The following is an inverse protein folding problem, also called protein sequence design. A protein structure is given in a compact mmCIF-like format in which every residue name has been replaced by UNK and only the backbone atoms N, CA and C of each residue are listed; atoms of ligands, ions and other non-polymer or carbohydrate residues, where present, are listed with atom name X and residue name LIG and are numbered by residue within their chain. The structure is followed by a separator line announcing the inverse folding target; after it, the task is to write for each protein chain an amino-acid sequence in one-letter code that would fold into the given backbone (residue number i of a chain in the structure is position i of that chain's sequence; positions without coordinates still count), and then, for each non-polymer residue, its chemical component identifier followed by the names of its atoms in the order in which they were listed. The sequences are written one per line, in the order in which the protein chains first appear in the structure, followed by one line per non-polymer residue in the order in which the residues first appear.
data_IF_443382671340
#
_entry.id   IF_443382671340
#
_cell.length_a   1.000
_cell.length_b   1.000
_cell.length_c   1.000
_cell.angle_alpha   90.00
_cell.angle_beta   90.00
_cell.angle_gamma   90.00
#
_symmetry.space_group_name_H-M   'P 1'
#
loop_
_entity.id
_entity.type
_entity.pdbx_description
1 polymer ?
#
# COMPACT_ATOMS: atom_id res chain seq x y z
N UNK A 1 16.39 25.59 -14.21
CA UNK A 1 16.84 24.36 -13.74
C UNK A 1 16.01 23.59 -13.84
N UNK A 2 16.26 21.84 -14.12
CA UNK A 2 14.88 21.20 -14.52
C UNK A 2 13.96 20.83 -13.27
N UNK A 3 12.75 20.77 -13.44
CA UNK A 3 12.31 20.43 -12.51
C UNK A 3 11.46 19.21 -12.17
N UNK A 4 12.55 18.46 -12.94
CA UNK A 4 12.45 17.00 -12.99
C UNK A 4 13.71 16.28 -12.47
N UNK A 5 13.68 15.13 -12.28
CA UNK A 5 15.59 14.38 -12.01
C UNK A 5 15.04 13.03 -11.74
N UNK A 6 16.04 12.05 -12.59
CA UNK A 6 16.31 11.05 -12.68
C UNK A 6 17.32 10.71 -11.42
N UNK A 7 16.50 9.81 -9.72
CA UNK A 7 17.53 9.32 -9.16
C UNK A 7 17.84 8.01 -9.03
N UNK A 8 18.74 7.43 -8.98
CA UNK A 8 19.36 5.89 -8.98
C UNK A 8 20.01 5.72 -7.74
N UNK A 9 19.54 4.60 -6.58
CA UNK A 9 20.38 4.15 -5.54
C UNK A 9 20.36 2.91 -6.02
N UNK A 10 21.60 1.65 -5.74
CA UNK A 10 22.06 1.17 -6.07
C UNK A 10 21.96 0.08 -4.72
N UNK A 11 21.70 -1.27 -4.91
CA UNK A 11 21.06 -1.88 -4.01
C UNK A 11 22.68 -2.60 -3.27
N UNK A 12 23.08 -3.63 -2.43
CA UNK A 12 24.02 -4.29 -2.68
C UNK A 12 23.88 -5.39 -3.17
N UNK A 13 25.21 -6.47 -3.95
CA UNK A 13 24.83 -7.07 -4.83
C UNK A 13 24.22 -8.67 -4.44
N UNK A 14 23.20 -9.16 -4.91
CA UNK A 14 22.48 -10.66 -4.77
C UNK A 14 23.67 -11.32 -5.15
N UNK A 15 24.34 -11.42 -5.51
CA UNK A 15 25.57 -12.62 -6.14
C UNK A 15 26.53 -11.65 -7.20
N UNK A 16 27.80 -12.69 -7.84
CA UNK A 16 28.42 -12.10 -8.65
C UNK A 16 27.90 -11.71 -9.86
N UNK A 17 28.07 -10.11 -10.41
CA UNK A 17 27.57 -9.38 -11.06
C UNK A 17 26.18 -9.14 -11.14
N UNK A 18 26.03 -9.16 -10.09
CA UNK A 18 24.24 -8.86 -9.90
C UNK A 18 23.85 -6.77 -9.83
N UNK A 19 23.15 -6.33 -10.45
CA UNK A 19 23.47 -5.19 -10.11
C UNK A 19 21.82 -4.92 -10.39
N UNK A 20 21.36 -4.28 -9.01
CA UNK A 20 19.90 -3.50 -8.76
C UNK A 20 20.28 -2.46 -8.33
N UNK A 21 19.65 -1.85 -9.06
CA UNK A 21 18.91 -0.14 -8.71
C UNK A 21 17.64 0.01 -8.50
N UNK A 22 17.32 1.17 -7.16
CA UNK A 22 15.98 1.57 -7.01
C UNK A 22 16.08 3.11 -8.18
N UNK A 23 15.49 3.42 -8.68
CA UNK A 23 15.10 4.35 -10.07
C UNK A 23 13.57 4.73 -9.06
N UNK A 24 14.03 6.28 -8.80
CA UNK A 24 13.23 7.08 -8.57
C UNK A 24 12.85 8.78 -9.42
N UNK A 25 11.97 9.00 -9.69
CA UNK A 25 11.57 10.65 -10.28
C UNK A 25 11.20 11.01 -9.22
N UNK A 26 11.95 12.31 -9.48
CA UNK A 26 11.32 13.54 -8.82
C UNK A 26 11.01 14.70 -9.49
N UNK A 27 10.23 15.08 -9.33
CA UNK A 27 9.51 16.52 -9.43
C UNK A 27 9.22 17.80 -8.37
N UNK A 28 9.40 19.07 -8.77
CA UNK A 28 9.42 19.94 -7.86
C UNK A 28 10.82 20.35 -6.95
N UNK A 29 11.19 20.99 -6.54
CA UNK A 29 12.46 20.99 -5.55
C UNK A 29 12.20 20.10 -4.08
N UNK A 30 13.51 19.75 -4.38
CA UNK A 30 13.96 19.03 -2.82
C UNK A 30 13.70 19.46 -1.99
N UNK A 31 12.89 18.92 -0.74
CA UNK A 31 12.74 19.57 0.16
C UNK A 31 11.69 20.43 0.27
N UNK A 32 10.91 20.65 -0.92
CA UNK A 32 9.23 21.24 -0.70
C UNK A 32 8.37 21.20 -0.25
N UNK A 33 7.65 21.57 0.20
CA UNK A 33 6.33 20.82 0.88
C UNK A 33 5.35 21.49 0.30
N UNK A 34 4.15 20.76 0.06
CA UNK A 34 3.68 19.67 0.69
C UNK A 34 4.75 18.25 0.12
N UNK A 35 5.41 17.26 0.49
CA UNK A 35 5.86 16.34 0.31
C UNK A 35 5.21 14.90 -0.38
N UNK A 36 5.27 14.76 -1.45
CA UNK A 36 4.13 13.04 -2.18
C UNK A 36 5.42 12.26 -2.28
N UNK A 37 4.90 10.88 -2.00
CA UNK A 37 5.74 9.68 -2.56
C UNK A 37 4.68 8.95 -2.91
N UNK A 38 5.34 8.16 -4.33
CA UNK A 38 3.92 7.45 -4.87
C UNK A 38 5.30 6.26 -4.93
N UNK A 39 4.66 4.78 -4.46
CA UNK A 39 5.37 3.21 -5.09
C UNK A 39 4.21 2.35 -6.06
N UNK A 40 5.00 1.72 -6.26
CA UNK A 40 4.65 0.79 -7.63
C UNK A 40 5.29 -0.65 -7.55
N UNK A 41 4.88 -1.53 -7.32
CA UNK A 41 5.79 -2.86 -7.61
C UNK A 41 6.47 -3.11 -6.32
N UNK A 42 6.13 -3.05 -5.19
CA UNK A 42 6.75 -3.39 -3.78
C UNK A 42 6.48 -5.18 -4.00
N UNK A 43 5.37 -5.62 -3.84
CA UNK A 43 5.19 -7.16 -4.60
C UNK A 43 5.62 -6.57 -6.21
N UNK A 44 6.30 -7.26 -6.74
CA UNK A 44 7.01 -6.99 -8.26
C UNK A 44 6.18 -7.89 -9.15
N UNK A 45 4.96 -8.64 -8.20
CA UNK A 45 4.22 -9.78 -9.51
C UNK A 45 2.58 -8.39 -9.39
N UNK A 46 2.26 -7.60 -9.08
CA UNK A 46 1.00 -6.55 -8.53
C UNK A 46 1.51 -5.56 -9.85
N UNK A 47 1.14 -5.50 -10.98
CA UNK A 47 1.51 -5.02 -12.03
C UNK A 47 0.71 -3.67 -12.18
N UNK A 48 -0.87 -3.35 -12.17
CA UNK A 48 -1.65 -2.45 -12.75
C UNK A 48 -0.92 -1.03 -11.96
N UNK A 49 -0.26 -1.03 -10.88
CA UNK A 49 0.62 0.29 -10.52
C UNK A 49 1.60 0.95 -10.51
N UNK A 50 2.38 -0.67 -11.36
CA UNK A 50 3.72 0.41 -12.35
C UNK A 50 3.08 0.96 -13.68
N UNK A 51 2.18 0.41 -14.14
CA UNK A 51 1.57 1.04 -15.33
C UNK A 51 0.81 1.84 -15.11
N UNK A 52 0.34 2.68 -13.85
CA UNK A 52 -0.55 3.34 -13.86
C UNK A 52 0.47 5.12 -13.55
N UNK A 53 1.60 4.46 -12.84
CA UNK A 53 2.97 5.49 -12.51
C UNK A 53 3.79 5.74 -14.01
N UNK A 54 3.51 4.86 -14.41
CA UNK A 54 4.29 5.16 -16.17
C UNK A 54 3.53 6.08 -16.93
N UNK A 55 1.92 5.61 -17.00
CA UNK A 55 0.84 6.94 -17.70
C UNK A 55 1.18 8.56 -17.08
N UNK A 56 1.30 8.17 -15.47
CA UNK A 56 1.09 9.45 -14.12
C UNK A 56 2.20 10.48 -14.99
N UNK A 57 3.87 10.07 -14.93
CA UNK A 57 5.27 10.89 -15.29
C UNK A 57 4.81 11.54 -16.52
N UNK A 58 4.88 11.30 -17.94
CA UNK A 58 4.96 12.05 -18.73
C UNK A 58 3.27 13.25 -18.22
N UNK A 59 2.53 13.26 -17.46
CA UNK A 59 1.56 14.13 -17.07
C UNK A 59 2.27 15.13 -15.96
N UNK A 60 3.07 14.40 -14.96
CA UNK A 60 3.71 15.35 -14.13
C UNK A 60 5.19 16.27 -15.07
N UNK A 61 5.30 15.75 -15.86
CA UNK A 61 6.52 16.40 -16.56
C UNK A 61 6.10 17.63 -17.53
N UNK A 62 4.67 17.32 -18.07
CA UNK A 62 3.83 18.63 -18.60
C UNK A 62 3.76 19.81 -17.13
N UNK A 63 3.30 19.04 -16.07
CA UNK A 63 2.62 20.16 -15.11
C UNK A 63 4.17 21.09 -14.67
N UNK A 64 5.32 20.03 -14.32
CA UNK A 64 6.66 21.05 -14.20
C UNK A 64 7.01 21.62 -15.14
N UNK A 65 7.33 21.29 -16.76
CA UNK A 65 7.07 22.30 -17.92
C UNK A 65 6.42 24.05 -17.48
N UNK A 66 5.26 23.65 -17.01
CA UNK A 66 4.26 24.69 -16.72
C UNK A 66 4.56 24.94 -15.42
N UNK A 67 5.30 25.09 -14.60
CA UNK A 67 5.32 25.34 -13.42
C UNK A 67 4.11 25.25 -12.45
N UNK A 68 3.65 24.44 -12.82
CA UNK A 68 2.93 23.94 -11.79
C UNK A 68 2.87 23.33 -10.65
N UNK A 69 4.04 22.62 -10.64
CA UNK A 69 4.50 21.83 -9.29
C UNK A 69 4.63 22.69 -7.75
N UNK A 70 4.01 22.48 -7.23
CA UNK A 70 3.93 23.30 -5.81
C UNK A 70 5.05 22.80 -4.65
N UNK A 71 5.40 21.37 -4.55
CA UNK A 71 5.73 20.76 -3.54
C UNK A 71 6.70 19.91 -4.02
N UNK A 72 7.37 18.75 -3.28
CA UNK A 72 7.86 17.86 -3.73
C UNK A 72 7.59 16.31 -4.09
N UNK A 73 7.46 15.94 -5.26
CA UNK A 73 6.97 14.38 -5.66
C UNK A 73 8.03 13.52 -6.15
N UNK A 74 7.72 12.46 -5.71
CA UNK A 74 8.70 11.36 -5.48
C UNK A 74 7.96 9.95 -6.45
N UNK A 75 8.04 9.13 -7.18
CA UNK A 75 7.95 8.55 -8.07
C UNK A 75 8.52 7.39 -8.15
N UNK A 76 8.35 6.26 -7.77
CA UNK A 76 8.73 4.76 -7.78
C UNK A 76 8.17 3.71 -8.70
N UNK A 77 8.10 4.06 -10.23
CA UNK A 77 7.21 2.71 -10.90
C UNK A 77 7.53 1.57 -10.43
N UNK A 78 8.85 1.26 -9.89
CA UNK A 78 9.40 -0.38 -9.85
C UNK A 78 9.92 -0.10 -8.66
N UNK A 79 9.37 -0.18 -7.35
CA UNK A 79 9.97 0.09 -6.14
C UNK A 79 11.08 -1.13 -5.83
N UNK A 80 10.70 -1.96 -6.07
CA UNK A 80 10.97 -3.63 -5.83
C UNK A 80 12.12 -4.30 -7.32
N UNK A 81 13.31 -4.20 -7.10
CA UNK A 81 13.88 -4.61 -8.85
C UNK A 81 14.32 -5.74 -8.43
N UNK A 82 14.16 -6.12 -7.43
CA UNK A 82 14.82 -7.40 -6.68
C UNK A 82 13.88 -8.57 -6.95
N UNK A 83 12.33 -8.14 -7.18
CA UNK A 83 11.54 -9.30 -7.27
C UNK A 83 11.20 -9.41 -8.59
N UNK A 84 11.58 -8.42 -9.42
CA UNK A 84 11.05 -8.21 -10.85
C UNK A 84 12.24 -8.87 -11.88
N UNK A 85 13.51 -9.41 -10.69
CA UNK A 85 14.47 -10.98 -11.13
C UNK A 85 14.22 -11.96 -10.83
N UNK A 86 13.32 -12.47 -10.37
CA UNK A 86 12.87 -13.50 -9.64
C UNK A 86 11.64 -14.46 -10.63
N UNK A 87 12.65 -15.20 -11.64
CA UNK A 87 11.73 -16.01 -12.44
C UNK A 87 11.62 -17.19 -12.71
N UNK A 88 11.40 -17.92 -11.07
CA UNK A 88 11.54 -19.79 -11.29
C UNK A 88 10.02 -20.32 -12.11
N UNK A 89 10.93 -21.13 -13.23
CA UNK A 89 10.20 -21.72 -13.86
C UNK A 89 9.18 -20.95 -15.06
N UNK A 90 9.92 -19.57 -15.20
CA UNK A 90 9.03 -18.60 -16.16
C UNK A 90 7.76 -18.15 -15.49
N UNK A 91 7.64 -17.75 -14.34
CA UNK A 91 6.97 -17.17 -13.29
C UNK A 91 7.44 -15.75 -12.21
N UNK A 92 6.44 -15.46 -12.31
CA UNK A 92 7.43 -14.38 -11.72
C UNK A 92 6.82 -14.19 -10.34
N UNK A 93 8.25 -14.48 -9.56
CA UNK A 93 7.82 -14.96 -7.76
C UNK A 93 8.23 -13.18 -7.28
N UNK A 94 7.10 -12.69 -7.25
CA UNK A 94 7.27 -11.10 -6.94
C UNK A 94 7.28 -10.49 -5.72
N UNK A 95 6.01 -11.65 -4.69
CA UNK A 95 5.95 -11.06 -3.29
C UNK A 95 6.83 -11.10 -2.28
N UNK A 96 7.54 -12.80 -2.26
CA UNK A 96 8.65 -12.84 -1.64
C UNK A 96 9.91 -13.28 -2.04
N UNK A 97 11.21 -12.34 -1.27
CA UNK A 97 12.40 -12.87 -1.30
C UNK A 97 12.48 -14.71 -1.59
N UNK A 98 13.43 -15.14 -2.67
CA UNK A 98 13.35 -16.03 -2.79
C UNK A 98 14.45 -16.76 -2.38
N UNK A 99 15.08 -16.36 -1.72
CA UNK A 99 16.16 -16.94 -1.01
C UNK A 99 15.68 -16.92 0.91
N UNK A 100 14.92 -16.21 1.49
CA UNK A 100 14.61 -16.07 2.49
C UNK A 100 13.01 -16.65 2.79
N UNK A 101 12.19 -16.22 2.03
CA UNK A 101 10.79 -16.96 2.10
C UNK A 101 9.87 -15.48 2.62
N UNK A 102 11.12 -14.51 3.21
CA UNK A 102 10.45 -13.31 3.78
C UNK A 102 9.39 -12.32 2.31
N UNK A 103 8.05 -11.89 2.87
CA UNK A 103 7.00 -10.94 2.10
C UNK A 103 8.01 -9.76 2.00
N UNK A 104 8.24 -9.34 0.73
CA UNK A 104 8.98 -7.55 0.56
C UNK A 104 8.41 -6.62 1.37
N UNK A 105 6.97 -6.41 1.68
CA UNK A 105 5.96 -5.80 2.03
C UNK A 105 5.61 -6.29 3.43
N UNK A 106 7.01 -6.60 4.80
CA UNK A 106 6.90 -6.86 5.82
C UNK A 106 8.37 -6.69 6.48
N UNK A 107 8.06 -6.70 7.59
CA UNK A 107 9.44 -6.25 8.70
C UNK A 107 10.05 -5.13 8.45
N UNK A 108 9.21 -3.85 8.00
CA UNK A 108 10.24 -2.54 8.09
C UNK A 108 10.45 -2.22 8.79
N UNK A 109 11.71 -1.40 9.36
CA UNK A 109 11.98 -0.89 10.89
C UNK A 109 11.15 -0.03 11.58
N UNK A 110 10.69 -0.51 12.62
CA UNK A 110 9.97 0.17 13.70
C UNK A 110 10.99 1.18 13.75
N UNK A 111 10.49 2.92 13.35
CA UNK A 111 11.39 4.30 13.50
C UNK A 111 11.01 4.60 14.73
N UNK A 112 9.65 4.13 15.89
CA UNK A 112 9.52 5.45 17.40
C UNK A 112 10.62 4.43 18.29
N UNK A 113 10.90 3.07 18.49
CA UNK A 113 11.67 3.05 19.09
C UNK A 113 13.64 3.28 18.88
N UNK A 114 13.26 4.11 17.89
CA UNK A 114 15.17 4.46 17.57
C UNK A 114 14.99 6.13 17.54
N UNK A 115 14.14 6.38 17.64
CA UNK A 115 14.08 8.42 17.48
C UNK A 115 14.99 9.17 18.45
N UNK A 116 15.64 8.39 19.27
CA UNK A 116 16.51 8.70 20.34
C UNK A 116 15.49 10.23 21.39
N UNK A 117 16.45 11.38 21.62
CA UNK A 117 15.97 12.29 22.49
C UNK A 117 14.56 13.19 21.99
N UNK A 118 13.89 12.94 22.08
CA UNK A 118 12.58 13.87 22.13
C UNK A 118 12.44 14.68 22.73
N UNK A 119 12.91 15.31 23.60
CA UNK A 119 12.71 16.00 25.04
C UNK A 119 12.31 17.31 24.69
N UNK A 120 12.41 17.92 23.35
CA UNK A 120 12.33 19.06 22.49
C UNK A 120 10.37 18.96 22.22
N UNK A 121 9.70 17.75 22.20
CA UNK A 121 8.41 17.87 22.04
C UNK A 121 7.50 19.23 22.97
N UNK A 122 6.73 19.60 22.05
CA UNK A 122 5.42 20.37 22.76
C UNK A 122 4.75 20.97 22.70
N UNK A 123 4.15 22.22 22.84
CA UNK A 123 2.23 22.58 22.48
C UNK A 123 2.28 22.90 20.67
N UNK A 124 3.68 23.16 19.98
CA UNK A 124 3.45 23.43 18.86
C UNK A 124 3.26 22.30 17.57
N UNK A 125 2.40 21.84 17.17
CA UNK A 125 2.23 20.72 16.56
C UNK A 125 3.55 20.98 15.13
N UNK A 126 4.10 22.49 14.20
CA UNK A 126 4.38 22.45 13.47
C UNK A 126 6.16 22.04 13.57
N UNK A 127 6.82 22.37 14.71
CA UNK A 127 8.23 22.18 15.18
C UNK A 127 8.18 20.64 15.97
N UNK A 128 7.03 20.14 16.85
CA UNK A 128 7.13 18.61 16.93
C UNK A 128 6.95 18.03 15.81
N UNK A 129 6.46 17.82 13.76
CA UNK A 129 6.49 17.57 12.95
C UNK A 129 7.61 17.66 12.67
N UNK A 130 8.60 18.46 12.49
CA UNK A 130 9.72 19.06 11.98
C UNK A 130 11.42 17.96 12.55
N UNK A 131 10.70 18.12 14.03
CA UNK A 131 11.72 17.54 15.28
C UNK A 131 11.68 15.72 14.96
N UNK A 132 10.05 14.93 14.59
CA UNK A 132 10.03 13.64 14.50
C UNK A 132 10.79 13.21 13.32
N UNK A 133 10.27 14.13 11.95
CA UNK A 133 10.79 13.85 10.75
C UNK A 133 12.51 13.80 11.09
N UNK A 134 13.01 14.87 11.68
CA UNK A 134 14.56 15.04 12.07
C UNK A 134 15.40 13.54 12.38
N UNK A 135 14.50 13.57 13.33
CA UNK A 135 14.44 12.32 14.78
C UNK A 135 14.61 10.84 13.57
N UNK A 136 13.68 10.79 12.70
CA UNK A 136 13.29 9.73 11.98
C UNK A 136 14.45 9.70 10.68
N UNK A 137 14.98 10.84 10.23
CA UNK A 137 15.83 10.61 9.43
C UNK A 137 17.18 10.31 10.03
N UNK A 138 17.57 10.93 10.93
CA UNK A 138 18.64 10.69 11.74
C UNK A 138 18.73 9.15 11.79
N UNK A 139 17.59 8.41 12.58
CA UNK A 139 17.61 7.06 12.75
C UNK A 139 17.92 6.01 11.45
N UNK A 140 17.14 6.36 10.55
CA UNK A 140 17.87 5.89 9.04
C UNK A 140 19.08 5.70 8.40
N UNK A 141 19.54 7.43 8.72
CA UNK A 141 20.99 7.53 8.58
C UNK A 141 22.09 6.23 9.28
N UNK A 142 21.59 6.44 11.02
CA UNK A 142 22.92 5.35 11.29
C UNK A 142 22.26 3.82 10.98
N UNK A 143 21.13 3.69 10.30
CA UNK A 143 21.52 2.17 9.67
C UNK A 143 22.36 1.76 8.52
N UNK A 144 22.98 0.57 8.94
CA UNK A 144 23.47 0.32 7.85
C UNK A 144 23.50 -1.31 7.06
N UNK A 145 22.11 -1.38 6.52
CA UNK A 145 21.78 -2.93 5.66
C UNK A 145 22.73 -3.19 4.48
N UNK A 146 23.05 -4.59 4.81
CA UNK A 146 24.30 -5.16 4.22
C UNK A 146 23.64 -6.22 3.07
N UNK A 147 22.42 -6.65 3.59
CA UNK A 147 22.05 -7.47 2.89
C UNK A 147 20.52 -6.77 1.62
N UNK A 148 20.63 -7.30 0.43
CA UNK A 148 19.82 -6.36 -0.66
C UNK A 148 18.11 -6.39 -0.19
N UNK A 149 17.75 -6.75 0.62
CA UNK A 149 16.76 -7.29 1.31
C UNK A 149 16.26 -6.15 1.85
N UNK A 150 17.06 -5.73 2.98
CA UNK A 150 17.45 -4.67 4.25
C UNK A 150 17.18 -3.66 3.30
N UNK A 151 18.02 -3.50 2.66
CA UNK A 151 19.18 -2.21 1.96
C UNK A 151 17.64 -1.74 1.06
N UNK A 152 16.82 -2.62 0.46
CA UNK A 152 15.47 -2.09 -0.17
C UNK A 152 14.77 -1.53 0.78
N UNK A 153 14.13 -2.17 1.76
CA UNK A 153 13.39 -1.44 2.58
C UNK A 153 14.20 -0.30 3.37
N UNK A 154 15.30 -0.19 3.67
CA UNK A 154 15.82 1.08 4.54
C UNK A 154 15.98 1.92 3.07
N UNK A 155 15.92 1.85 2.06
CA UNK A 155 15.63 2.52 0.98
C UNK A 155 14.54 3.14 0.77
N UNK A 156 13.55 2.55 0.61
CA UNK A 156 12.16 3.34 -0.13
C UNK A 156 11.75 3.87 1.53
N UNK A 157 11.98 3.50 2.86
CA UNK A 157 11.66 4.66 4.00
C UNK A 157 12.25 5.64 3.81
N UNK A 158 14.26 5.73 3.39
CA UNK A 158 14.51 6.58 3.50
C UNK A 158 13.88 8.12 2.47
N UNK A 159 13.28 7.63 1.32
CA UNK A 159 12.43 8.46 0.68
C UNK A 159 11.83 8.63 1.09
N UNK A 160 10.72 8.06 1.72
CA UNK A 160 9.21 8.50 2.48
C UNK A 160 9.33 8.88 3.63
N UNK A 161 10.40 8.47 4.58
CA UNK A 161 9.88 9.26 6.28
C UNK A 161 9.22 10.18 6.33
N UNK A 162 9.53 11.08 5.49
CA UNK A 162 9.16 12.60 5.98
C UNK A 162 8.07 13.52 5.12
N UNK A 163 7.70 12.45 4.03
CA UNK A 163 6.57 12.39 3.37
C UNK A 163 5.53 13.00 3.82
N UNK A 164 4.18 13.72 3.67
CA UNK A 164 2.91 14.35 3.57
C UNK A 164 2.12 13.04 3.56
N UNK A 165 2.35 12.37 2.41
CA UNK A 165 1.10 12.02 1.26
C UNK A 165 2.22 10.52 0.93
N UNK A 166 1.60 9.24 1.20
CA UNK A 166 2.47 8.51 0.86
C UNK A 166 1.46 7.30 0.36
N UNK A 167 1.51 6.75 -0.90
CA UNK A 167 0.72 6.19 -1.78
C UNK A 167 1.57 4.72 -2.50
N UNK A 168 1.36 3.72 -1.51
CA UNK A 168 1.62 2.09 -1.92
C UNK A 168 0.91 1.33 -2.99
N UNK A 169 1.21 1.26 -4.15
CA UNK A 169 0.16 1.09 -5.43
C UNK A 169 0.36 -0.76 -5.32
N UNK A 170 -0.86 -1.39 -5.07
CA UNK A 170 -0.55 -2.77 -4.96
C UNK A 170 -1.81 -3.32 -6.34
N UNK A 171 -1.89 -4.18 -6.49
CA UNK A 171 -3.16 -5.03 -6.32
C UNK A 171 -3.16 -6.55 -6.08
N UNK A 172 -4.80 -7.49 -5.90
CA UNK A 172 -4.67 -7.92 -5.09
C UNK A 172 -5.45 -9.28 -6.73
N UNK A 173 -5.07 -10.67 -6.02
CA UNK A 173 -5.22 -11.51 -7.27
C UNK A 173 -6.21 -11.46 -8.23
N UNK A 174 -7.76 -11.24 -7.67
CA UNK A 174 -8.74 -10.81 -8.39
C UNK A 174 -9.45 -9.84 -7.35
N UNK A 175 -9.50 -8.43 -7.64
CA UNK A 175 -10.15 -7.89 -6.36
C UNK A 175 -10.52 -6.37 -7.23
N UNK A 176 -12.00 -6.14 -6.83
CA UNK A 176 -12.20 -4.30 -7.45
C UNK A 176 -11.18 -3.43 -6.30
N UNK A 177 -11.56 -2.42 -6.91
CA UNK A 177 -10.44 -1.23 -6.31
C UNK A 177 -10.64 -0.91 -4.56
N UNK A 178 -9.94 -0.82 -3.69
CA UNK A 178 -9.98 -0.95 -2.68
C UNK A 178 -8.46 0.02 -1.53
N UNK A 179 -8.73 0.19 -0.09
CA UNK A 179 -8.13 0.96 0.03
C UNK A 179 -7.60 0.20 1.26
N UNK A 180 -6.29 0.35 2.00
CA UNK A 180 -5.79 -0.13 3.63
C UNK A 180 -5.11 1.36 4.09
N UNK A 181 -5.84 1.62 4.88
CA UNK A 181 -4.99 3.05 5.62
C UNK A 181 -5.11 3.09 7.14
N UNK A 182 -4.39 4.07 7.87
CA UNK A 182 -4.41 3.77 9.55
C UNK A 182 -5.95 4.35 10.09
N UNK A 183 -6.58 4.05 11.25
CA UNK A 183 -7.72 4.53 11.70
C UNK A 183 -7.55 5.67 12.04
N UNK A 184 -6.53 6.55 12.25
CA UNK A 184 -6.25 8.14 12.52
C UNK A 184 -5.96 9.04 11.59
N UNK A 185 -5.68 7.90 10.79
CA UNK A 185 -5.69 9.03 8.94
C UNK A 185 -7.25 8.82 8.43
N UNK A 186 -8.21 8.68 8.78
CA UNK A 186 -9.71 8.73 8.69
C UNK A 186 -10.38 9.23 9.24
N UNK A 187 -11.18 10.69 8.85
CA UNK A 187 -11.87 10.63 7.55
C UNK A 187 -10.49 11.62 6.53
N UNK A 188 -9.64 11.81 6.73
CA UNK A 188 -9.00 12.67 6.29
C UNK A 188 -8.28 11.94 4.47
N UNK A 189 -8.31 10.43 4.87
CA UNK A 189 -8.00 9.37 3.43
C UNK A 189 -9.52 9.37 2.62
N UNK A 190 -10.64 10.50 2.79
CA UNK A 190 -11.95 10.06 2.10
C UNK A 190 -11.59 10.44 0.83
N UNK A 191 -10.84 11.92 0.35
CA UNK A 191 -10.82 12.06 -1.48
C UNK A 191 -9.95 10.81 -1.91
N UNK A 192 -8.77 10.17 -1.35
CA UNK A 192 -8.67 9.16 -2.30
C UNK A 192 -9.17 8.29 -1.99
N UNK A 193 -9.83 7.42 -1.34
CA UNK A 193 -10.67 6.24 -1.35
C UNK A 193 -11.93 6.61 -2.39
N UNK A 194 -12.10 8.05 -2.95
CA UNK A 194 -13.43 8.44 -3.67
C UNK A 194 -12.53 8.32 -5.21
N UNK A 195 -11.23 8.88 -5.27
CA UNK A 195 -10.96 8.92 -6.63
C UNK A 195 -10.11 7.84 -7.11
N UNK A 196 -10.25 6.76 -6.35
CA UNK A 196 -9.70 5.55 -7.16
C UNK A 196 -10.71 4.79 -6.95
N UNK A 197 -12.28 5.17 -6.62
CA UNK A 197 -13.43 4.02 -6.61
C UNK A 197 -13.47 3.03 -5.77
N UNK A 198 -12.90 3.09 -4.35
CA UNK A 198 -12.53 2.20 -3.61
C UNK A 198 -13.60 2.00 -3.53
N UNK A 199 -14.33 0.15 -3.58
CA UNK A 199 -15.39 -0.37 -3.25
C UNK A 199 -15.14 -1.01 -1.64
N UNK A 200 -14.42 -1.32 -1.13
CA UNK A 200 -13.84 -1.56 0.03
C UNK A 200 -13.00 0.08 0.74
N UNK A 201 -13.17 -0.06 2.06
CA UNK A 201 -12.09 0.97 3.29
C UNK A 201 -12.35 0.44 4.60
N UNK A 202 -10.79 -0.01 4.23
CA UNK A 202 -10.62 -1.12 5.47
C UNK A 202 -9.55 -0.08 6.40
N UNK A 203 -9.66 0.04 7.75
CA UNK A 203 -9.19 0.79 8.86
C UNK A 203 -8.52 0.13 9.98
N UNK A 204 -7.05 0.17 10.25
CA UNK A 204 -6.20 -0.57 10.91
C UNK A 204 -5.45 0.43 11.79
N UNK A 205 -5.42 0.50 13.15
CA UNK A 205 -4.07 0.92 13.21
C UNK A 205 -2.70 -0.05 13.65
N UNK A 206 -3.13 -1.27 13.87
CA UNK A 206 -2.24 -2.21 13.17
C UNK A 206 -2.45 -3.71 12.54
N UNK A 207 -2.16 -3.89 11.23
CA UNK A 207 -2.72 -4.91 10.49
C UNK A 207 -1.59 -6.22 10.59
N UNK A 208 -0.39 -5.74 11.16
CA UNK A 208 0.55 -7.17 11.55
C UNK A 208 1.46 -7.23 10.47
N UNK A 209 2.90 -7.77 11.16
CA UNK A 209 4.36 -8.08 10.23
C UNK A 209 5.11 -6.01 9.94
N UNK A 210 4.24 -5.55 10.44
CA UNK A 210 4.52 -3.74 9.91
C UNK A 210 5.21 -3.54 8.60
N UNK A 211 3.88 -3.60 7.52
CA UNK A 211 3.61 -3.33 6.15
C UNK A 211 4.29 -1.72 5.84
N UNK A 212 4.75 -1.62 4.57
CA UNK A 212 5.20 0.01 4.30
C UNK A 212 4.40 1.24 4.75
N UNK A 213 3.41 1.02 4.52
CA UNK A 213 2.37 1.97 4.91
C UNK A 213 2.36 2.62 6.50
N UNK A 214 2.08 1.31 7.42
CA UNK A 214 1.98 1.48 8.64
C UNK A 214 3.09 1.60 9.48
N UNK A 215 4.43 1.36 9.05
CA UNK A 215 5.64 1.62 9.03
C UNK A 215 5.93 3.02 9.01
N UNK A 216 5.45 3.96 8.23
CA UNK A 216 5.68 5.36 7.93
C UNK A 216 4.62 6.58 8.93
N UNK A 217 3.43 5.87 8.88
CA UNK A 217 2.19 6.38 9.65
C UNK A 217 2.02 6.42 11.30
N UNK A 218 2.50 4.91 11.77
CA UNK A 218 2.22 4.48 12.72
C UNK A 218 2.85 4.89 13.55
N UNK A 219 4.26 5.42 13.67
CA UNK A 219 5.12 6.10 14.62
C UNK A 219 4.09 7.73 14.79
N UNK A 220 3.41 8.40 14.35
CA UNK A 220 2.15 9.83 14.92
C UNK A 220 1.74 9.30 15.52
N UNK A 221 0.78 8.49 15.41
CA UNK A 221 -0.28 7.86 16.86
C UNK A 221 0.23 7.44 17.80
N UNK A 222 1.38 6.48 17.56
CA UNK A 222 2.25 5.79 18.79
C UNK A 222 3.02 6.96 19.53
N UNK A 223 4.09 7.72 18.58
CA UNK A 223 4.23 9.12 19.53
C UNK A 223 2.79 10.10 20.51
N UNK A 224 2.27 10.25 19.70
CA UNK A 224 1.15 11.12 20.00
C UNK A 224 0.62 10.77 21.67
N UNK A 225 0.21 9.27 21.62
CA UNK A 225 -0.28 8.37 22.95
C UNK A 225 1.14 8.34 24.08
N UNK A 226 2.24 8.45 23.56
CA UNK A 226 3.70 8.17 24.39
C UNK A 226 3.66 9.69 25.26
N UNK A 227 3.45 10.61 24.27
CA UNK A 227 3.45 12.02 24.92
C UNK A 227 2.17 12.67 24.87
N UNK A 228 1.56 12.52 25.45
CA UNK A 228 0.23 13.29 25.45
C UNK A 228 -0.02 14.32 25.75
N UNK A 229 0.81 14.65 26.84
CA UNK A 229 1.14 16.67 26.81
C UNK A 229 1.83 17.12 25.50
N UNK A 230 2.24 16.93 24.63
CA UNK A 230 2.75 17.27 22.80
C UNK A 230 1.47 16.99 22.27
N UNK A 231 1.29 18.17 21.18
CA UNK A 231 0.80 18.41 20.00
C UNK A 231 1.31 17.71 19.08
N UNK A 232 1.00 16.32 18.49
CA UNK A 232 1.29 15.30 17.53
C UNK A 232 0.76 15.12 16.87
N UNK A 233 0.21 16.13 15.19
CA UNK A 233 -0.55 14.99 14.27
C UNK A 233 -0.09 14.03 13.78
N UNK A 234 -0.83 13.30 13.07
CA UNK A 234 -0.69 12.38 12.40
C UNK A 234 -0.08 13.00 10.86
N UNK A 235 1.09 13.00 11.06
CA UNK A 235 1.97 14.34 9.76
C UNK A 235 2.18 13.50 8.44
N UNK A 236 1.86 12.32 8.33
CA UNK A 236 1.89 11.06 7.30
C UNK A 236 0.71 10.41 6.83
N UNK A 237 -0.07 11.02 5.80
CA UNK A 237 -1.06 10.09 5.25
C UNK A 237 -0.43 8.84 4.57
N UNK A 238 -0.53 7.92 4.95
CA UNK A 238 0.09 7.27 4.55
C UNK A 238 -1.18 5.80 3.63
N UNK A 239 -1.37 5.67 2.88
CA UNK A 239 -2.27 4.22 2.54
C UNK A 239 -1.68 3.50 1.25
N UNK A 240 -2.35 2.13 1.48
CA UNK A 240 -2.09 1.02 0.52
C UNK A 240 -3.23 0.82 -0.51
N UNK A 241 -3.17 1.17 -1.57
CA UNK A 241 -4.27 1.59 -3.05
C UNK A 241 -4.20 -0.11 -3.71
N UNK A 242 -4.94 -1.05 -3.49
CA UNK A 242 -5.41 -1.99 -3.94
C UNK A 242 -6.06 -1.57 -5.49
N UNK A 243 -5.43 -1.56 -6.78
CA UNK A 243 -5.98 -0.66 -8.13
C UNK A 243 -6.59 -1.93 -8.81
N UNK A 244 -7.16 -3.15 -7.65
CA UNK A 244 -8.03 -4.04 -8.92
C UNK A 244 -7.18 -5.55 -9.03
N UNK A 245 -7.37 -6.24 -9.87
CA UNK A 245 -6.82 -7.52 -9.94
C UNK A 245 -5.68 -6.98 -10.86
N UNK A 246 -4.45 -8.50 -10.15
CA UNK A 246 -3.08 -8.32 -11.10
C UNK A 246 -2.66 -8.50 -12.51
N UNK A 247 -3.68 -9.29 -13.08
CA UNK A 247 -3.81 -9.29 -14.78
C UNK A 247 -4.58 -7.64 -14.88
N UNK A 248 -4.86 -7.09 -14.55
CA UNK A 248 -5.70 -5.62 -14.99
C UNK A 248 -4.44 -4.59 -15.72
N UNK A 249 -3.95 -4.95 -16.53
CA UNK A 249 -3.12 -4.07 -17.32
C UNK A 249 -3.55 -3.73 -18.41
N UNK A 250 -4.23 -2.85 -18.37
CA UNK A 250 -4.79 -2.50 -19.37
C UNK A 250 -4.36 -0.97 -19.86
N UNK A 251 -4.37 -0.33 -20.62
CA UNK A 251 -3.84 1.36 -21.07
C UNK A 251 -4.93 1.96 -20.58
N UNK A 252 -5.97 1.82 -21.01
CA UNK A 252 -7.31 2.76 -20.50
C UNK A 252 -7.96 2.55 -19.03
N UNK A 253 -7.55 2.08 -18.50
CA UNK A 253 -7.54 1.63 -16.97
C UNK A 253 -6.22 2.69 -16.72
N UNK A 254 -5.20 2.14 -16.70
CA UNK A 254 -4.03 2.87 -16.34
C UNK A 254 -4.14 4.67 -16.49
N UNK A 255 -4.43 5.13 -17.54
CA UNK A 255 -4.73 6.51 -17.67
C UNK A 255 -6.29 7.02 -16.91
N UNK A 256 -6.90 6.40 -16.31
CA UNK A 256 -8.09 6.23 -15.52
C UNK A 256 -7.14 6.53 -14.13
N UNK A 257 -7.15 5.40 -14.09
CA UNK A 257 -5.84 5.75 -12.68
C UNK A 257 -4.39 6.50 -12.21
N UNK A 258 -4.05 6.72 -13.46
CA UNK A 258 -3.15 8.11 -13.54
C UNK A 258 -3.72 9.37 -13.68
N UNK A 259 -5.02 9.54 -13.92
CA UNK A 259 -5.49 11.34 -13.68
C UNK A 259 -6.14 10.88 -12.09
N UNK A 260 -6.76 9.58 -11.83
CA UNK A 260 -7.13 9.58 -10.31
C UNK A 260 -5.89 10.15 -9.53
N UNK A 261 -4.61 9.25 -9.24
CA UNK A 261 -3.69 9.94 -8.71
C UNK A 261 -3.11 11.44 -9.19
N UNK A 262 -3.59 11.94 -10.49
CA UNK A 262 -2.96 13.34 -10.69
C UNK A 262 -3.89 14.27 -9.65
N UNK A 263 -5.09 14.11 -9.93
CA UNK A 263 -6.50 14.63 -9.12
C UNK A 263 -5.74 14.40 -7.47
N UNK A 264 -5.44 13.46 -6.87
CA UNK A 264 -5.15 13.39 -5.86
C UNK A 264 -4.18 14.82 -4.81
N UNK A 265 -3.08 14.31 -5.90
CA UNK A 265 -1.46 15.35 -5.89
C UNK A 265 -2.34 17.07 -6.03
N UNK A 266 -3.30 16.85 -6.92
CA UNK A 266 -4.17 18.75 -7.15
C UNK A 266 -4.60 19.05 -6.26
N UNK A 267 -5.36 17.94 -5.59
CA UNK A 267 -6.13 18.18 -4.26
C UNK A 267 -5.41 17.87 -2.65
N UNK A 268 -4.29 17.81 -2.36
CA UNK A 268 -3.31 18.00 -1.87
C UNK A 268 -2.40 18.97 -1.61
N UNK A 269 -2.09 19.82 -2.77
CA UNK A 269 -1.89 20.86 -3.00
C UNK A 269 -0.23 20.72 -3.27
N UNK A 270 0.16 19.80 -4.29
CA UNK A 270 1.56 19.05 -4.93
C UNK A 270 1.63 19.96 -6.33
N UNK A 271 0.20 20.05 -6.88
CA UNK A 271 -0.07 20.47 -7.98
C UNK A 271 -1.04 21.16 -7.98
N UNK A 272 -0.66 22.59 -9.30
CA UNK A 272 -1.36 23.73 -8.82
C UNK A 272 -2.36 23.61 -9.71
N UNK A 273 -3.53 23.86 -9.40
CA UNK A 273 -5.00 23.82 -10.01
C UNK A 273 -6.31 23.41 -9.49
N UNK A 274 -7.26 23.07 -10.17
CA UNK A 274 -8.74 23.60 -9.28
C UNK A 274 -9.49 22.05 -9.52
N UNK A 275 -9.00 21.07 -9.11
CA UNK A 275 -9.87 19.43 -9.52
C UNK A 275 -10.88 19.47 -9.79
N UNK A 276 -11.39 18.55 -10.29
CA UNK A 276 -12.93 18.70 -10.56
C UNK A 276 -13.72 18.13 -9.21
N UNK A 277 -14.72 18.42 -9.28
CA UNK A 277 -15.88 17.86 -8.05
C UNK A 277 -15.41 16.58 -8.01
N UNK A 278 -14.98 16.49 -6.30
CA UNK A 278 -15.07 14.94 -5.81
C UNK A 278 -15.76 13.81 -6.04
N UNK A 279 -15.79 12.56 -6.59
CA UNK A 279 -16.80 11.56 -6.40
C UNK A 279 -17.85 11.14 -5.19
N UNK A 280 -18.61 10.83 -5.27
CA UNK A 280 -19.14 10.05 -4.23
C UNK A 280 -18.43 8.83 -4.00
N UNK A 281 -18.03 8.64 -2.57
CA UNK A 281 -17.28 7.45 -1.98
C UNK A 281 -18.33 6.05 -1.63
N UNK A 282 -18.17 5.14 -2.89
CA UNK A 282 -18.80 3.74 -2.84
C UNK A 282 -18.46 2.41 -1.94
N UNK A 283 -18.07 2.96 -0.98
CA UNK A 283 -17.77 2.07 0.10
C UNK A 283 -17.92 3.28 1.57
N UNK A 284 -18.28 2.82 2.57
CA UNK A 284 -18.08 3.09 4.10
C UNK A 284 -16.90 2.59 4.63
N UNK A 285 -16.27 3.31 5.24
CA UNK A 285 -15.04 3.31 6.38
C UNK A 285 -15.55 1.94 6.96
N UNK A 286 -14.59 0.50 6.99
CA UNK A 286 -15.15 -0.50 8.31
C UNK A 286 -13.82 -0.34 8.75
N UNK A 287 -13.73 -1.12 10.03
CA UNK A 287 -12.61 -2.06 10.72
C UNK A 287 -12.09 -3.08 9.87
N UNK A 288 -10.36 -3.33 9.59
CA UNK A 288 -10.14 -4.32 9.03
C UNK A 288 -10.20 -5.47 10.18
N UNK A 289 -10.86 -5.95 11.11
CA UNK A 289 -11.41 -6.95 11.71
C UNK A 289 -12.57 -7.14 11.33
N UNK A 290 -13.46 -6.40 10.53
CA UNK A 290 -14.55 -6.51 10.05
C UNK A 290 -14.66 -7.30 8.81
N UNK A 291 -13.85 -7.43 8.29
CA UNK A 291 -12.88 -8.17 7.11
C UNK A 291 -13.11 -9.36 7.40
N UNK A 292 -14.20 -10.63 6.69
CA UNK A 292 -13.87 -11.83 6.59
C UNK A 292 -12.86 -12.50 5.41
N UNK A 293 -12.02 -13.34 6.03
CA UNK A 293 -11.16 -14.15 4.95
C UNK A 293 -11.94 -15.28 4.63
N UNK A 294 -12.60 -16.04 3.66
CA UNK A 294 -13.08 -16.52 3.47
C UNK A 294 -12.28 -17.96 2.79
N UNK A 295 -12.18 -18.96 3.84
CA UNK A 295 -11.03 -19.66 3.86
C UNK A 295 -11.26 -20.98 3.42
N UNK A 296 -10.56 -22.37 2.26
CA UNK A 296 -10.91 -23.17 1.95
C UNK A 296 -11.08 -24.29 3.40
N UNK A 297 -12.29 -24.86 3.80
CA UNK A 297 -12.28 -26.23 4.18
C UNK A 297 -11.21 -27.37 4.51
N UNK A 298 -11.16 -27.65 2.81
CA UNK A 298 -10.76 -28.73 2.67
C UNK A 298 -9.74 -28.88 1.14
N UNK A 299 -9.14 -29.71 0.65
CA UNK A 299 -8.42 -29.13 -0.48
C UNK A 299 -9.63 -29.51 -1.67
N UNK A 300 -9.03 -28.77 -2.77
CA UNK A 300 -9.91 -28.92 -4.00
C UNK A 300 -9.19 -28.16 -5.03
N UNK A 301 -10.49 -28.18 -6.10
CA UNK A 301 -11.18 -27.49 -7.15
C UNK A 301 -11.57 -25.84 -6.32
N UNK A 302 -11.19 -24.98 -6.18
CA UNK A 302 -12.68 -23.43 -5.76
C UNK A 302 -13.57 -22.97 -7.39
N UNK A 303 -14.75 -23.46 -6.73
CA UNK A 303 -15.50 -23.22 -7.59
C UNK A 303 -17.14 -22.17 -7.36
N UNK A 304 -16.15 -21.10 -7.73
CA UNK A 304 -17.16 -19.75 -7.07
C UNK A 304 -18.35 -19.92 -7.70
N UNK A 305 -19.63 -19.43 -6.18
CA UNK A 305 -20.91 -19.20 -6.98
C UNK A 305 -21.25 -17.82 -6.82
N UNK A 306 -20.55 -17.06 -6.57
CA UNK A 306 -20.66 -15.35 -6.05
C UNK A 306 -19.52 -14.66 -7.03
N UNK A 307 -20.17 -13.66 -8.02
CA UNK A 307 -19.11 -13.05 -8.31
C UNK A 307 -18.29 -11.61 -7.63
N UNK A 308 -17.12 -10.75 -7.66
CA UNK A 308 -16.70 -10.01 -7.75
C UNK A 308 -17.78 -8.79 -7.83
N UNK A 309 -17.50 -8.61 -6.24
CA UNK A 309 -19.24 -6.98 -6.48
C UNK A 309 -20.56 -7.55 -6.09
N UNK A 310 -20.48 -8.83 -5.80
CA UNK A 310 -22.01 -9.63 -5.23
C UNK A 310 -22.16 -8.89 -3.82
N UNK A 311 -23.02 -8.64 -3.49
CA UNK A 311 -23.30 -8.67 -1.63
C UNK A 311 -23.87 -10.13 -1.08
N UNK A 312 -23.26 -10.35 -0.30
CA UNK A 312 -23.62 -11.77 0.07
C UNK A 312 -24.07 -11.17 1.56
N UNK A 313 -24.68 -12.21 2.06
CA UNK A 313 -25.16 -12.49 3.45
C UNK A 313 -24.38 -13.37 4.79
N UNK A 314 -24.24 -13.65 5.78
CA UNK A 314 -23.84 -14.70 6.85
C UNK A 314 -24.58 -15.80 6.35
N UNK A 315 -23.96 -16.96 6.05
CA UNK A 315 -24.53 -18.17 5.47
C UNK A 315 -24.75 -18.56 4.21
N UNK A 316 -24.89 -17.65 3.17
CA UNK A 316 -24.78 -17.67 1.94
C UNK A 316 -23.54 -18.55 1.20
N UNK A 317 -23.18 -19.20 0.65
CA UNK A 317 -22.68 -20.30 -0.40
C UNK A 317 -22.16 -18.80 -1.08
N UNK A 318 -20.45 -18.52 -0.96
CA UNK A 318 -19.71 -18.04 -1.45
C UNK A 318 -18.98 -18.95 -2.43
N UNK A 319 -18.40 -20.22 -2.42
CA UNK A 319 -17.99 -21.43 -3.39
C UNK A 319 -18.16 -22.99 -3.13
N UNK A 320 -17.61 -23.53 -3.61
CA UNK A 320 -17.61 -24.92 -3.55
C UNK A 320 -16.42 -25.38 -3.92
N UNK A 321 -15.74 -26.27 -2.90
CA UNK A 321 -14.47 -26.45 -2.98
C UNK A 321 -14.87 -28.05 -3.31
N UNK A 322 -14.33 -28.70 -4.72
CA UNK A 322 -14.49 -29.78 -5.42
C UNK A 322 -13.21 -30.84 -5.10
N UNK A 323 -13.72 -31.98 -4.61
CA UNK A 323 -12.32 -33.22 -4.70
C UNK A 323 -12.79 -33.89 -6.11
N UNK A 324 -12.44 -33.99 -6.88
CA UNK A 324 -12.39 -34.41 -8.46
C UNK A 324 -12.27 -36.24 -8.49
N UNK A 325 -11.69 -36.51 -6.51
CA UNK A 325 -12.03 -37.79 -6.75
C UNK A 325 -13.07 -38.19 -5.22
N UNK A 326 -13.59 -37.55 -4.73
CA UNK A 326 -14.04 -37.32 -3.69
C UNK A 326 -15.50 -36.66 -3.77
N UNK A 327 -15.73 -35.58 -2.61
CA UNK A 327 -16.68 -34.85 -2.15
C UNK A 327 -16.66 -33.24 -2.37
N UNK A 328 -17.61 -32.60 -2.56
CA UNK A 328 -17.79 -31.50 -2.67
C UNK A 328 -18.10 -30.77 -1.37
N UNK A 329 -17.87 -29.93 -1.43
CA UNK A 329 -17.62 -28.96 -0.01
C UNK A 329 -18.13 -27.54 -0.24
N UNK A 330 -19.19 -27.10 0.59
CA UNK A 330 -19.85 -25.51 0.40
C UNK A 330 -18.66 -24.72 1.11
N UNK A 331 -18.40 -23.77 1.15
CA UNK A 331 -17.58 -22.61 2.04
C UNK A 331 -19.13 -21.24 2.06
N UNK A 332 -19.21 -21.35 3.11
CA UNK A 332 -20.04 -19.90 3.44
C UNK A 332 -19.37 -18.95 3.88
N UNK A 333 -19.89 -18.01 3.70
CA UNK A 333 -20.07 -16.48 4.33
C UNK A 333 -20.33 -16.22 5.54
N UNK A 334 -18.91 -15.54 6.39
CA UNK A 334 -18.84 -15.55 7.93
C UNK A 334 -19.78 -13.83 8.04
N UNK A 335 -19.92 -13.51 7.41
CA UNK A 335 -20.61 -12.19 7.60
C UNK A 335 -21.89 -11.14 6.37
N UNK A 336 -21.91 -10.78 6.53
CA UNK A 336 -22.99 -9.53 5.89
C UNK A 336 -21.98 -8.96 4.97
N UNK A 337 -21.66 -8.39 3.68
CA UNK A 337 -20.97 -7.58 3.02
C UNK A 337 -20.44 -7.80 1.77
N UNK A 338 -19.38 -7.15 0.84
CA UNK A 338 -18.93 -6.82 -0.30
C UNK A 338 -18.10 -8.33 -0.56
N UNK A 339 -18.53 -9.19 -1.29
CA UNK A 339 -17.22 -9.98 -2.07
C UNK A 339 -16.56 -9.08 -2.90
N UNK A 340 -15.29 -8.72 -2.24
CA UNK A 340 -14.49 -7.19 -2.92
C UNK A 340 -12.83 -8.14 -3.91
N UNK A 341 -12.57 -9.71 -2.95
CA UNK A 341 -11.57 -10.33 -3.54
C UNK A 341 -11.41 -11.18 -3.80
N UNK A 342 -11.30 -12.16 -4.55
CA UNK A 342 -10.94 -13.58 -4.94
C UNK A 342 -9.43 -13.90 -4.96
N UNK A 343 -9.09 -15.23 -4.82
CA UNK A 343 -7.68 -15.19 -5.53
C UNK A 343 -8.43 -16.11 -6.67
N UNK A 344 -7.13 -15.72 -7.72
CA UNK A 344 -7.22 -16.10 -9.40
C UNK A 344 -6.77 -17.67 -9.26
N UNK A 345 -5.94 -18.29 -8.62
CA UNK A 345 -5.78 -19.65 -9.01
C UNK A 345 -6.85 -20.41 -8.45
N UNK A 346 -7.59 -21.63 -8.87
CA UNK A 346 -8.82 -21.99 -8.81
C UNK A 346 -8.71 -23.44 -8.12
N UNK A 347 -7.65 -23.56 -7.17
CA UNK A 347 -6.93 -24.51 -6.35
C UNK A 347 -6.74 -24.17 -5.32
N UNK A 348 -7.46 -25.05 -3.78
CA UNK A 348 -7.05 -24.29 -2.82
C UNK A 348 -6.66 -25.93 -1.45
N UNK A 349 -5.97 -25.44 -0.37
CA UNK A 349 -5.44 -26.55 0.56
C UNK A 349 -6.28 -25.74 1.59
N UNK A 350 -6.40 -26.77 2.30
CA UNK A 350 -7.16 -26.40 4.18
C UNK A 350 -6.72 -24.91 4.53
N UNK A 351 -7.59 -24.01 4.70
CA UNK A 351 -6.69 -22.67 5.99
C UNK A 351 -6.30 -21.64 4.43
N UNK A 352 -6.56 -21.88 2.67
CA UNK A 352 -6.17 -21.04 1.73
C UNK A 352 -6.93 -20.07 1.89
N UNK A 353 -6.82 -19.14 2.10
CA UNK A 353 -7.76 -17.67 1.49
C UNK A 353 -8.25 -17.54 -0.02
N UNK A 354 -9.65 -18.00 -0.09
CA UNK A 354 -9.87 -18.02 -1.39
C UNK A 354 -10.61 -17.04 -1.83
N UNK A 355 -11.15 -15.88 -0.80
CA UNK A 355 -11.83 -14.52 -1.06
C UNK A 355 -11.79 -13.64 0.43
N UNK A 356 -12.40 -12.29 0.05
CA UNK A 356 -12.61 -11.17 1.04
C UNK A 356 -13.54 -10.57 0.98
N UNK A 357 -14.73 -10.52 1.83
CA UNK A 357 -15.76 -9.60 2.36
C UNK A 357 -15.73 -8.91 2.92
N UNK A 358 -15.81 -7.86 2.71
CA UNK A 358 -16.26 -6.52 3.45
C UNK A 358 -17.21 -6.26 4.15
N UNK A 359 -17.06 -6.74 5.74
CA UNK A 359 -18.35 -6.65 6.52
C UNK A 359 -18.17 -5.17 7.42
N UNK A 360 -19.47 -5.23 7.67
CA UNK A 360 -19.64 -4.02 8.84
C UNK A 360 -19.31 -4.27 10.46
N UNK A 361 -19.47 -5.77 10.72
CA UNK A 361 -19.50 -6.28 11.90
C UNK A 361 -18.08 -6.76 12.39
N UNK A 362 -17.24 -6.47 13.80
CA UNK A 362 -16.07 -6.92 14.25
C UNK A 362 -15.94 -8.34 14.28
N UNK A 363 -15.48 -9.25 13.44
CA UNK A 363 -16.10 -10.37 13.90
C UNK A 363 -14.49 -11.11 14.74
N UNK A 364 -15.50 -12.32 15.43
CA UNK A 364 -14.44 -12.54 16.94
C UNK A 364 -13.42 -13.62 16.24
N UNK A 365 -12.77 -14.26 14.96
CA UNK A 365 -11.97 -14.36 14.52
C UNK A 365 -11.22 -13.80 14.13
N UNK A 366 -10.94 -12.30 14.17
CA UNK A 366 -9.94 -11.65 13.43
C UNK A 366 -9.58 -10.88 14.77
N UNK A 367 -8.28 -12.02 15.28
CA UNK A 367 -7.33 -11.16 16.28
C UNK A 367 -6.18 -11.70 16.17
N UNK A 368 -5.47 -10.52 16.40
CA UNK A 368 -3.73 -10.89 15.92
C UNK A 368 -3.30 -10.03 14.77
N UNK A 369 -2.54 -11.18 14.19
CA UNK A 369 -2.34 -10.81 13.08
C UNK A 369 -3.26 -10.89 12.01
N UNK A 370 -3.96 -9.14 11.29
CA UNK A 370 -5.26 -9.45 10.43
C UNK A 370 -4.85 -9.80 9.14
N UNK A 371 -3.65 -8.98 8.63
CA UNK A 371 -3.03 -9.17 7.06
C UNK A 371 -2.27 -10.74 7.13
N UNK A 372 -2.38 -11.84 6.63
CA UNK A 372 -1.20 -12.84 6.29
C UNK A 372 -0.78 -12.69 4.98
N UNK A 373 0.67 -13.29 5.03
CA UNK A 373 1.30 -13.54 3.83
C UNK A 373 0.65 -14.43 2.65
#
# INVERSE_FOLDING_TARGET
MSLSETLYFPLPPTGAGAVHQVTCFRYGTEGARPKAYLQAGLHADEFPGMLALHVLRPMLERAAERGLITGEILILPQANPLGLTQHPNGFLYGRHEAETGENFNRAYPDLTEKLGDLSGLGQDAAENVALIREAMGKALAAMKPRKALTALRHRLMSLAHDADLVLDLHADNQALPHIYTGTALWPDAADIAAEIDARAILLAEVSGGNPFDEALSGPWWALARAHPEAAIPPACLAATLELGSNDDVDMELARDQAAALYRILERRGLIAGEPRALPALQAQATQLTAMSQVKAPVLGLVAYRRRLGDSVRAGEVVAEIVDPLGETVEVLAETDGLLFARHSQPYAWRGKVIGKIAGSEVLETRKGALLTD
#
